data_IF_833483436241
#
_entry.id   IF_833483436241
#
_cell.length_a   1.000
_cell.length_b   1.000
_cell.length_c   1.000
_cell.angle_alpha   90.00
_cell.angle_beta   90.00
_cell.angle_gamma   90.00
#
_symmetry.space_group_name_H-M   'P 1'
#
loop_
_entity.id
_entity.type
_entity.pdbx_description
1 polymer ?
#
# COMPACT_ATOMS: atom_id res chain seq x y z
N UNK A 1 12.99 27.96 -27.22
CA UNK A 1 14.22 27.31 -25.30
C UNK A 1 12.29 26.65 -24.79
N UNK A 2 12.33 25.45 -25.08
CA UNK A 2 11.27 24.70 -24.24
C UNK A 2 11.17 25.00 -23.14
N UNK A 3 10.14 25.03 -22.02
CA UNK A 3 10.44 25.79 -20.64
C UNK A 3 9.90 24.21 -19.69
N UNK A 4 11.43 24.06 -19.44
CA UNK A 4 11.69 22.77 -19.25
C UNK A 4 11.09 22.70 -17.30
N UNK A 5 10.00 21.88 -17.53
CA UNK A 5 9.20 21.99 -16.03
C UNK A 5 10.13 20.80 -15.16
N UNK A 6 10.32 21.83 -13.90
CA UNK A 6 10.87 21.33 -12.71
C UNK A 6 10.14 20.09 -12.68
N UNK A 7 10.79 19.01 -12.17
CA UNK A 7 10.08 18.14 -11.54
C UNK A 7 9.72 18.48 -9.82
N UNK A 8 8.65 18.55 -9.36
CA UNK A 8 8.56 18.71 -8.01
C UNK A 8 7.83 17.73 -7.44
N UNK A 9 7.74 17.58 -5.94
CA UNK A 9 6.78 16.33 -5.04
C UNK A 9 5.20 16.20 -5.59
N UNK A 10 5.02 17.42 -6.34
CA UNK A 10 3.51 17.41 -6.17
C UNK A 10 3.65 17.65 -8.30
N UNK A 11 2.55 16.78 -8.83
CA UNK A 11 2.63 16.50 -10.17
C UNK A 11 1.70 16.41 -10.89
N UNK A 12 1.18 16.83 -11.70
CA UNK A 12 -0.54 16.78 -12.34
C UNK A 12 -0.50 17.02 -13.79
N UNK A 13 -1.11 16.04 -14.13
CA UNK A 13 -1.32 16.01 -15.73
C UNK A 13 -2.80 15.86 -16.50
N UNK A 14 -3.34 16.82 -16.32
CA UNK A 14 -4.90 17.01 -17.00
C UNK A 14 -4.71 16.46 -18.27
N UNK A 15 -4.08 16.56 -19.41
CA UNK A 15 -3.74 16.13 -20.51
C UNK A 15 -2.75 14.97 -20.16
N UNK A 16 -3.23 13.96 -20.55
CA UNK A 16 -2.29 12.67 -20.67
C UNK A 16 -0.92 12.48 -21.65
N UNK A 17 -1.07 13.31 -22.87
CA UNK A 17 -0.24 13.36 -23.71
C UNK A 17 -0.46 12.64 -24.55
N UNK A 18 0.35 12.31 -25.90
CA UNK A 18 0.48 10.86 -27.16
C UNK A 18 1.53 10.07 -26.40
N UNK A 19 1.13 8.84 -26.81
CA UNK A 19 1.98 7.61 -26.47
C UNK A 19 1.20 6.66 -25.46
N UNK A 20 2.01 5.24 -26.05
CA UNK A 20 1.12 4.27 -25.39
C UNK A 20 -0.35 4.11 -25.90
N UNK A 21 -0.86 3.04 -25.67
CA UNK A 21 -2.30 2.81 -25.61
C UNK A 21 -3.16 3.51 -24.48
N UNK A 22 -4.10 4.40 -24.89
CA UNK A 22 -5.03 5.07 -23.98
C UNK A 22 -6.29 4.33 -23.20
N UNK A 23 -6.58 2.81 -24.15
CA UNK A 23 -7.78 1.86 -24.13
C UNK A 23 -6.96 0.81 -23.05
N UNK A 24 -5.95 0.92 -23.00
CA UNK A 24 -5.29 0.26 -22.23
C UNK A 24 -5.49 0.10 -20.55
N UNK A 25 -6.21 -0.30 -19.93
CA UNK A 25 -6.27 0.57 -18.34
C UNK A 25 -5.35 -0.14 -17.52
N UNK A 26 -5.07 1.28 -16.63
CA UNK A 26 -4.42 1.15 -15.74
C UNK A 26 -2.61 1.60 -16.45
N UNK A 27 -3.09 2.18 -17.11
CA UNK A 27 -1.77 2.48 -17.60
C UNK A 27 -1.76 4.02 -17.53
N UNK A 28 -0.27 4.95 -17.38
CA UNK A 28 0.17 6.21 -16.93
C UNK A 28 0.10 6.98 -17.99
N UNK A 29 0.42 8.56 -17.37
CA UNK A 29 0.63 9.67 -18.48
C UNK A 29 2.23 9.27 -19.18
N UNK A 30 2.66 9.50 -20.53
CA UNK A 30 3.98 9.35 -20.75
C UNK A 30 4.74 10.32 -20.05
N UNK A 31 4.32 11.41 -20.23
CA UNK A 31 4.51 12.88 -19.69
C UNK A 31 5.44 12.80 -18.09
N UNK A 32 4.74 11.58 -17.57
CA UNK A 32 5.43 11.33 -16.12
C UNK A 32 6.78 10.91 -15.92
N UNK A 33 6.46 9.94 -17.06
CA UNK A 33 8.21 9.23 -17.66
C UNK A 33 9.03 10.01 -18.62
N UNK A 34 8.26 11.03 -18.80
CA UNK A 34 9.43 12.47 -19.85
C UNK A 34 9.67 13.06 -18.50
N UNK A 35 9.14 13.31 -17.50
CA UNK A 35 9.53 14.41 -16.54
C UNK A 35 10.76 13.52 -15.79
N UNK A 36 10.08 12.64 -15.43
CA UNK A 36 11.64 11.64 -14.77
C UNK A 36 12.83 11.29 -15.24
N UNK A 37 12.58 11.04 -16.58
CA UNK A 37 13.58 11.09 -17.23
C UNK A 37 14.70 12.81 -17.66
N UNK A 38 13.65 13.48 -18.12
CA UNK A 38 14.42 14.72 -18.05
C UNK A 38 15.09 15.23 -16.51
N UNK A 39 14.59 14.77 -15.39
CA UNK A 39 15.34 14.99 -14.25
C UNK A 39 16.36 14.38 -14.52
N UNK A 40 16.27 13.12 -14.19
CA UNK A 40 17.39 11.75 -13.75
C UNK A 40 18.46 11.90 -14.93
N UNK A 41 17.56 12.24 -16.42
CA UNK A 41 18.89 12.22 -17.59
C UNK A 41 19.22 10.35 -17.72
N UNK A 42 18.80 9.74 -17.60
CA UNK A 42 19.70 8.68 -17.94
C UNK A 42 19.42 7.83 -19.25
N UNK A 43 20.53 7.15 -19.54
CA UNK A 43 21.14 7.16 -20.53
C UNK A 43 20.42 5.51 -21.26
N UNK A 44 19.62 5.04 -20.85
CA UNK A 44 18.74 4.04 -20.60
C UNK A 44 17.55 3.80 -20.00
N UNK A 45 16.09 3.59 -19.81
CA UNK A 45 15.06 3.33 -18.85
C UNK A 45 14.57 1.93 -19.55
N UNK A 46 15.01 1.05 -17.78
CA UNK A 46 14.02 -0.25 -17.68
C UNK A 46 13.15 -0.21 -17.59
N UNK A 47 11.96 -0.91 -17.87
CA UNK A 47 10.75 -1.45 -17.38
C UNK A 47 10.23 -2.38 -17.30
N UNK A 48 10.07 -3.52 -16.20
CA UNK A 48 10.06 -4.69 -16.03
C UNK A 48 7.89 -5.40 -16.27
N UNK A 49 7.53 -4.57 -16.12
CA UNK A 49 6.06 -4.56 -16.37
C UNK A 49 4.99 -3.57 -17.06
N UNK A 50 6.23 -3.53 -18.51
CA UNK A 50 5.94 -2.16 -19.17
C UNK A 50 4.31 -2.12 -19.98
N UNK A 51 3.56 -3.12 -19.46
CA UNK A 51 2.52 -3.22 -20.42
C UNK A 51 1.96 -2.55 -21.84
N UNK A 52 1.09 -1.42 -22.14
CA UNK A 52 0.91 -1.24 -23.51
C UNK A 52 2.17 -0.32 -24.03
N UNK A 53 3.03 -0.19 -23.06
CA UNK A 53 4.57 0.18 -24.05
C UNK A 53 4.69 1.89 -23.82
N UNK A 54 3.72 2.79 -22.42
CA UNK A 54 4.13 4.09 -22.43
C UNK A 54 5.39 4.66 -22.37
N UNK A 55 6.08 3.99 -21.69
CA UNK A 55 7.94 3.72 -21.19
C UNK A 55 8.33 4.04 -22.57
N UNK A 56 8.35 3.24 -23.36
CA UNK A 56 8.79 3.22 -24.93
C UNK A 56 8.27 4.33 -25.85
N UNK A 57 7.78 4.57 -25.80
CA UNK A 57 6.56 6.00 -26.27
C UNK A 57 7.21 7.23 -25.77
N UNK A 58 7.65 7.69 -24.66
CA UNK A 58 8.37 8.42 -23.95
C UNK A 58 9.73 8.18 -24.17
N UNK A 59 10.30 7.27 -24.20
CA UNK A 59 11.81 7.24 -24.59
C UNK A 59 12.12 7.31 -26.10
N UNK A 60 11.45 6.74 -26.91
CA UNK A 60 11.59 6.77 -28.24
C UNK A 60 10.92 7.87 -28.53
N UNK A 61 10.35 9.60 -27.70
CA UNK A 61 10.34 10.46 -28.53
C UNK A 61 11.30 11.48 -27.55
N UNK A 62 12.20 11.22 -26.17
CA UNK A 62 13.28 11.55 -25.87
C UNK A 62 14.82 11.37 -26.52
N UNK A 63 14.57 10.15 -27.41
CA UNK A 63 16.04 9.59 -27.95
C UNK A 63 16.39 8.77 -26.62
N UNK A 64 15.88 8.42 -25.82
CA UNK A 64 16.14 7.50 -24.70
C UNK A 64 16.05 6.20 -24.96
N UNK A 65 17.12 5.34 -25.06
CA UNK A 65 17.12 3.29 -25.00
C UNK A 65 16.28 3.66 -23.93
N UNK A 66 15.15 2.19 -24.45
CA UNK A 66 14.87 1.46 -23.49
C UNK A 66 14.47 0.01 -23.56
N UNK A 67 14.89 -0.79 -22.16
CA UNK A 67 14.65 -2.03 -22.52
C UNK A 67 13.33 -2.57 -21.68
N UNK A 68 12.47 -3.27 -22.32
CA UNK A 68 10.62 -3.47 -22.04
C UNK A 68 10.86 -5.08 -21.93
N UNK A 69 10.10 -5.38 -20.56
CA UNK A 69 9.79 -6.71 -20.64
C UNK A 69 8.30 -6.66 -19.74
N UNK A 70 7.58 -7.63 -19.79
CA UNK A 70 6.34 -7.91 -19.74
C UNK A 70 6.06 -9.26 -19.78
N UNK A 71 4.50 -9.67 -18.81
CA UNK A 71 4.23 -11.12 -19.27
C UNK A 71 3.50 -11.75 -20.64
N UNK A 72 3.44 -10.41 -21.38
CA UNK A 72 2.84 -10.87 -22.43
C UNK A 72 4.16 -10.90 -23.58
N UNK A 73 5.23 -10.51 -23.43
CA UNK A 73 6.34 -10.64 -23.58
C UNK A 73 7.48 -11.80 -23.29
N UNK A 74 6.73 -12.87 -22.69
CA UNK A 74 7.13 -13.81 -21.90
C UNK A 74 8.44 -13.69 -20.76
N UNK A 75 8.11 -12.41 -20.16
CA UNK A 75 9.44 -12.66 -18.94
C UNK A 75 8.36 -12.22 -18.04
N UNK A 76 8.53 -12.88 -16.67
CA UNK A 76 7.83 -13.17 -15.74
C UNK A 76 8.40 -12.78 -14.21
N UNK A 77 8.65 -11.30 -13.65
CA UNK A 77 9.35 -10.98 -12.91
C UNK A 77 9.45 -11.61 -11.33
N UNK A 78 8.55 -12.59 -11.53
CA UNK A 78 9.14 -14.08 -10.02
C UNK A 78 9.90 -14.66 -10.86
N UNK A 79 9.85 -15.15 -11.57
CA UNK A 79 11.21 -16.15 -12.10
C UNK A 79 11.67 -16.13 -13.27
N UNK A 80 12.01 -15.31 -13.73
CA UNK A 80 12.95 -14.81 -14.48
C UNK A 80 14.07 -13.97 -13.96
N UNK A 81 15.19 -14.29 -14.51
CA UNK A 81 16.21 -13.40 -14.07
C UNK A 81 16.52 -12.30 -14.83
N UNK A 82 16.79 -10.81 -14.07
CA UNK A 82 17.11 -9.55 -14.39
C UNK A 82 18.43 -10.20 -14.53
N UNK A 83 19.05 -9.65 -16.13
CA UNK A 83 20.52 -10.57 -16.54
C UNK A 83 21.32 -8.52 -16.90
N UNK A 84 20.51 -8.21 -16.91
CA UNK A 84 20.94 -6.51 -17.09
C UNK A 84 20.98 -5.73 -15.47
N UNK A 85 21.73 -4.52 -15.52
CA UNK A 85 22.41 -3.65 -14.08
C UNK A 85 21.58 -2.46 -14.74
N UNK A 86 21.00 -2.16 -14.87
CA UNK A 86 19.95 -0.67 -15.46
C UNK A 86 20.62 0.13 -14.36
N UNK A 87 20.81 1.64 -15.01
CA UNK A 87 20.86 2.70 -13.92
C UNK A 87 19.70 3.21 -13.58
N UNK A 88 18.90 3.16 -14.66
CA UNK A 88 16.99 3.83 -14.29
C UNK A 88 16.33 2.36 -14.35
N UNK A 89 15.31 2.26 -13.41
CA UNK A 89 14.04 1.76 -13.44
C UNK A 89 13.09 2.54 -13.58
N UNK A 90 12.26 2.61 -14.06
CA UNK A 90 10.38 2.98 -14.26
C UNK A 90 9.58 1.56 -13.98
N UNK A 91 9.07 1.28 -12.50
CA UNK A 91 7.97 0.41 -12.68
C UNK A 91 6.56 0.68 -11.95
N UNK A 92 5.66 0.32 -13.07
CA UNK A 92 4.71 0.60 -13.08
C UNK A 92 4.03 -1.00 -12.30
N UNK A 93 3.57 -1.47 -11.44
CA UNK A 93 3.14 -2.76 -11.00
C UNK A 93 1.26 -2.72 -11.11
N UNK A 94 0.47 -3.65 -11.25
CA UNK A 94 -0.82 -3.47 -10.50
C UNK A 94 -0.65 -3.05 -9.01
N UNK A 95 -1.97 -2.72 -8.84
CA UNK A 95 -2.75 -2.53 -7.63
C UNK A 95 -3.67 -3.35 -7.22
N UNK A 96 -2.86 -4.34 -6.62
CA UNK A 96 -3.76 -5.25 -6.14
C UNK A 96 -4.46 -6.20 -7.26
N UNK A 97 -5.90 -6.37 -7.12
CA UNK A 97 -6.85 -6.88 -7.98
C UNK A 97 -7.94 -6.58 -8.43
N UNK A 98 -7.85 -5.19 -8.67
CA UNK A 98 -8.84 -4.05 -9.54
C UNK A 98 -8.74 -4.51 -10.77
N UNK A 99 -7.49 -4.70 -11.38
CA UNK A 99 -7.46 -4.70 -12.40
C UNK A 99 -6.74 -6.21 -13.09
N UNK A 100 -7.69 -7.07 -13.78
CA UNK A 100 -6.25 -8.67 -14.33
C UNK A 100 -6.39 -8.32 -15.21
N UNK A 101 -5.06 -8.07 -15.57
CA UNK A 101 -4.61 -7.86 -16.93
C UNK A 101 -4.22 -8.50 -17.10
N UNK A 102 -4.07 -9.91 -16.92
CA UNK A 102 -4.20 -11.35 -18.39
C UNK A 102 -5.21 -11.56 -18.81
N UNK A 103 -6.45 -10.79 -18.16
CA UNK A 103 -7.65 -11.23 -18.70
C UNK A 103 -7.71 -10.41 -20.18
N UNK A 104 -7.23 -9.61 -20.35
CA UNK A 104 -6.96 -8.47 -21.44
C UNK A 104 -6.23 -8.99 -22.21
N UNK A 105 -4.63 -9.36 -21.73
CA UNK A 105 -3.54 -9.44 -22.45
C UNK A 105 -3.76 -10.99 -23.37
N UNK A 106 -4.37 -11.96 -22.65
CA UNK A 106 -4.19 -13.11 -23.33
C UNK A 106 -5.75 -13.05 -23.90
N UNK A 107 -6.81 -12.49 -24.07
CA UNK A 107 -8.19 -12.93 -24.25
C UNK A 107 -8.60 -13.47 -25.65
N UNK A 108 -7.29 -13.10 -26.84
CA UNK A 108 -7.56 -13.83 -27.78
C UNK A 108 -6.66 -14.64 -28.40
N UNK A 109 -6.06 -15.48 -27.55
CA UNK A 109 -4.45 -15.67 -27.47
C UNK A 109 -4.47 -17.04 -27.22
N UNK A 110 -4.18 -18.39 -27.69
CA UNK A 110 -4.24 -19.41 -27.20
C UNK A 110 -3.05 -19.79 -26.60
N UNK A 111 -3.05 -19.59 -24.95
CA UNK A 111 -1.74 -19.61 -23.94
C UNK A 111 -0.62 -20.98 -24.48
N UNK A 112 -1.40 -22.27 -24.04
CA UNK A 112 -0.41 -23.02 -24.35
C UNK A 112 -0.30 -23.11 -25.48
N UNK A 113 -0.20 -23.19 -26.81
CA UNK A 113 0.27 -23.05 -28.21
C UNK A 113 1.32 -21.97 -28.05
N UNK A 114 0.81 -21.00 -27.52
CA UNK A 114 1.95 -20.08 -27.97
C UNK A 114 3.35 -19.54 -26.91
N UNK A 115 3.06 -20.28 -25.54
CA UNK A 115 4.11 -20.10 -24.36
C UNK A 115 4.46 -21.59 -24.12
N UNK A 116 3.32 -22.65 -24.27
CA UNK A 116 3.87 -23.91 -23.87
C UNK A 116 3.29 -23.71 -22.08
N UNK A 117 2.74 -23.20 -21.56
CA UNK A 117 2.44 -23.29 -20.79
C UNK A 117 0.97 -22.10 -19.89
N UNK A 118 0.46 -21.48 -19.39
CA UNK A 118 -0.49 -20.55 -18.79
C UNK A 118 0.00 -19.45 -17.94
N UNK A 119 0.50 -18.11 -18.93
CA UNK A 119 1.18 -17.02 -18.55
C UNK A 119 -0.37 -16.06 -17.18
N UNK A 120 -1.16 -16.63 -17.02
CA UNK A 120 -2.14 -15.99 -16.32
C UNK A 120 -1.58 -16.29 -14.97
N UNK A 121 -1.26 -17.82 -14.62
CA UNK A 121 -0.80 -17.99 -13.37
C UNK A 121 0.04 -17.07 -12.87
N UNK A 122 1.20 -16.30 -13.23
CA UNK A 122 1.48 -15.47 -13.03
C UNK A 122 1.56 -14.08 -13.13
N UNK A 123 0.53 -13.81 -13.49
CA UNK A 123 -0.20 -12.48 -12.86
C UNK A 123 -0.43 -11.81 -11.64
N UNK A 124 0.32 -11.13 -11.16
CA UNK A 124 0.59 -10.39 -9.75
C UNK A 124 -1.00 -9.91 -9.33
N UNK A 125 -1.84 -9.66 -10.26
CA UNK A 125 -2.85 -8.57 -10.08
C UNK A 125 -4.22 -10.28 -9.52
N UNK A 126 -3.77 -11.38 -10.13
CA UNK A 126 -4.69 -12.60 -9.70
C UNK A 126 -4.67 -13.19 -8.20
N UNK A 127 -3.54 -12.37 -7.53
CA UNK A 127 -3.41 -12.61 -5.83
C UNK A 127 -4.42 -12.30 -5.33
N UNK A 128 -4.80 -13.43 -4.35
CA UNK A 128 -6.17 -12.84 -3.66
C UNK A 128 -6.25 -12.04 -2.56
N UNK A 129 -5.13 -12.17 -1.98
CA UNK A 129 -4.73 -12.26 -0.23
C UNK A 129 -4.09 -10.35 -0.18
N UNK A 130 -4.31 -9.77 0.21
CA UNK A 130 -3.82 -8.45 0.52
C UNK A 130 -2.42 -8.89 0.62
N UNK A 131 -2.06 -9.64 1.86
CA UNK A 131 -0.60 -9.36 2.77
C UNK A 131 -0.31 -10.57 1.45
N UNK A 132 -0.23 -11.62 0.75
CA UNK A 132 0.39 -12.22 -0.23
C UNK A 132 0.79 -11.59 -1.41
N UNK A 133 0.18 -10.65 -1.62
CA UNK A 133 0.08 -9.55 -2.50
C UNK A 133 1.55 -8.63 -2.33
N UNK A 134 1.25 -8.46 -0.98
CA UNK A 134 2.63 -7.58 -0.77
C UNK A 134 3.16 -7.95 -0.75
N UNK A 135 3.91 -9.61 -0.17
CA UNK A 135 4.68 -10.48 -0.62
C UNK A 135 5.60 -10.55 -1.61
N UNK A 136 4.64 -10.69 -2.55
CA UNK A 136 5.19 -11.14 -4.18
C UNK A 136 5.56 -9.29 -4.55
N UNK A 137 4.96 -8.39 -4.33
CA UNK A 137 5.60 -7.04 -4.92
C UNK A 137 6.84 -6.62 -4.14
N UNK A 138 6.91 -7.18 -2.62
CA UNK A 138 8.81 -6.86 -1.94
C UNK A 138 9.96 -7.46 -2.75
N UNK A 139 9.36 -9.10 -2.91
CA UNK A 139 9.73 -9.65 -3.67
C UNK A 139 10.22 -9.22 -5.13
N UNK A 140 9.29 -8.36 -5.92
CA UNK A 140 9.61 -8.01 -7.06
C UNK A 140 10.40 -6.63 -7.13
N UNK A 141 9.81 -5.92 -6.26
CA UNK A 141 10.84 -4.48 -5.84
C UNK A 141 12.10 -5.27 -5.34
N UNK A 142 12.49 -6.07 -4.50
CA UNK A 142 13.91 -6.04 -4.12
C UNK A 142 14.91 -6.57 -5.31
N UNK A 143 14.12 -7.69 -6.01
CA UNK A 143 14.73 -8.42 -7.22
C UNK A 143 15.25 -7.35 -8.26
N UNK A 144 14.12 -6.40 -8.80
CA UNK A 144 14.57 -5.06 -9.73
C UNK A 144 15.92 -4.19 -9.21
N UNK A 145 15.05 -3.76 -7.80
CA UNK A 145 16.44 -3.03 -6.89
C UNK A 145 18.02 -3.97 -6.90
N UNK A 146 17.77 -5.01 -6.65
CA UNK A 146 19.31 -5.45 -6.39
C UNK A 146 19.84 -5.26 -7.69
N UNK A 147 19.32 -5.84 -9.21
CA UNK A 147 19.60 -5.42 -10.07
C UNK A 147 20.67 -4.26 -10.72
N UNK A 148 19.83 -3.02 -10.06
CA UNK A 148 20.30 -1.68 -10.29
C UNK A 148 22.29 -1.75 -10.32
N UNK A 149 22.51 -1.14 -10.95
CA UNK A 149 24.03 -0.39 -10.69
C UNK A 149 24.05 0.39 -9.46
N UNK A 150 25.16 0.54 -8.90
CA UNK A 150 25.48 1.70 -7.74
C UNK A 150 25.20 3.02 -8.34
N UNK A 151 24.43 3.63 -7.57
CA UNK A 151 24.32 4.90 -7.83
C UNK A 151 22.39 5.42 -8.78
N UNK A 152 22.32 3.97 -9.73
CA UNK A 152 21.08 3.61 -10.20
C UNK A 152 19.94 3.66 -9.46
N UNK A 153 19.26 4.56 -9.65
CA UNK A 153 17.73 5.04 -9.09
C UNK A 153 16.29 4.01 -9.66
N UNK A 154 15.57 4.00 -8.90
CA UNK A 154 14.36 3.41 -9.29
C UNK A 154 13.31 4.54 -9.06
N UNK A 155 12.14 4.53 -9.95
CA UNK A 155 10.39 5.08 -9.79
C UNK A 155 9.60 4.55 -9.86
N UNK A 156 8.76 4.23 -8.63
CA UNK A 156 8.24 3.20 -8.34
C UNK A 156 6.51 3.58 -8.37
N UNK A 157 6.03 3.99 -9.38
CA UNK A 157 4.45 4.44 -9.52
C UNK A 157 3.67 3.23 -8.75
N UNK A 158 3.03 3.88 -7.72
CA UNK A 158 1.69 2.87 -7.36
C UNK A 158 0.39 3.57 -6.55
N UNK A 159 -0.67 2.89 -6.38
CA UNK A 159 -1.60 3.65 -5.78
C UNK A 159 -2.41 3.08 -4.92
N UNK A 160 -2.90 3.59 -3.63
CA UNK A 160 -3.22 3.24 -2.63
C UNK A 160 -5.17 2.77 -3.21
N UNK A 161 -5.76 1.80 -2.76
CA UNK A 161 -6.60 1.31 -2.69
C UNK A 161 -7.88 1.27 -1.73
N UNK A 162 -8.91 1.12 -1.90
CA UNK A 162 -10.19 1.04 -1.03
C UNK A 162 -11.07 -0.10 -1.35
N UNK A 163 -11.30 -0.86 -0.07
CA UNK A 163 -12.30 -2.19 -0.60
C UNK A 163 -12.61 -2.41 0.51
N UNK A 164 -13.82 -2.55 0.24
CA UNK A 164 -15.18 -2.99 1.82
C UNK A 164 -15.05 -2.21 2.70
N UNK A 165 -14.93 -0.76 2.36
CA UNK A 165 -14.72 0.28 3.85
C UNK A 165 -12.99 0.27 4.10
N UNK A 166 -12.08 -0.35 3.83
CA UNK A 166 -11.10 -0.59 4.23
C UNK A 166 -9.47 0.09 3.25
N UNK A 167 -8.38 0.70 3.77
CA UNK A 167 -7.60 1.45 3.34
C UNK A 167 -6.77 0.44 2.97
N UNK A 168 -6.15 -0.20 1.80
CA UNK A 168 -5.02 -1.26 1.38
C UNK A 168 -4.05 -0.19 0.66
N UNK A 169 -2.89 0.37 1.71
CA UNK A 169 -2.23 1.04 0.95
C UNK A 169 0.06 0.84 0.90
N UNK A 170 -0.75 0.70 -0.62
CA UNK A 170 1.02 0.02 -0.98
C UNK A 170 1.91 0.98 -0.68
N UNK A 171 1.93 2.25 -0.61
CA UNK A 171 3.26 3.76 -0.38
C UNK A 171 3.69 3.18 0.80
N UNK A 172 2.70 2.78 1.80
CA UNK A 172 3.19 2.54 3.25
C UNK A 172 4.04 0.94 3.58
N UNK A 173 3.37 -0.29 2.82
CA UNK A 173 3.40 -1.46 2.65
C UNK A 173 4.50 -2.01 2.16
N UNK A 174 4.80 -1.60 1.03
CA UNK A 174 5.69 -2.07 0.14
C UNK A 174 6.82 -1.46 0.49
N UNK A 175 7.66 -2.64 0.42
CA UNK A 175 9.35 -2.49 1.04
C UNK A 175 10.26 -1.34 0.19
N UNK A 176 10.74 -0.25 0.96
CA UNK A 176 11.53 0.48 0.64
C UNK A 176 13.23 0.14 0.65
N UNK A 177 13.71 -0.25 -0.50
CA UNK A 177 15.36 -0.94 -0.01
C UNK A 177 15.87 0.71 -0.42
N UNK A 178 17.15 0.87 -0.09
CA UNK A 178 18.41 1.83 -0.18
C UNK A 178 18.06 3.01 0.55
N UNK A 179 18.27 4.30 -0.51
CA UNK A 179 18.03 5.39 0.19
C UNK A 179 16.93 5.91 -0.30
N UNK A 180 15.82 5.99 0.34
CA UNK A 180 14.63 6.97 -0.54
C UNK A 180 14.78 8.73 -0.60
N UNK A 181 14.90 8.89 -1.64
CA UNK A 181 15.12 10.45 -2.05
C UNK A 181 13.93 11.24 -1.90
N UNK A 182 13.01 10.66 -2.84
CA UNK A 182 11.26 11.22 -2.72
C UNK A 182 10.18 10.42 -2.31
N UNK A 183 9.27 11.27 -2.55
CA UNK A 183 7.71 10.39 -2.53
C UNK A 183 7.39 11.52 -3.79
N UNK A 184 6.58 11.46 -5.26
CA UNK A 184 6.11 12.36 -5.36
C UNK A 184 4.50 12.10 -5.44
N UNK A 185 3.42 13.32 -5.19
CA UNK A 185 2.12 12.98 -5.23
C UNK A 185 1.68 13.17 -6.85
N UNK A 186 1.19 12.23 -7.57
CA UNK A 186 0.50 12.42 -8.49
C UNK A 186 -0.82 12.85 -8.76
N UNK A 187 -1.34 13.98 -8.85
CA UNK A 187 -2.32 13.66 -9.10
C UNK A 187 -3.45 12.75 -10.31
N UNK A 188 -3.95 12.46 -9.83
CA UNK A 188 -4.96 11.77 -11.01
C UNK A 188 -6.67 12.90 -11.50
N UNK A 189 -6.37 12.55 -12.86
CA UNK A 189 -7.70 13.02 -13.52
C UNK A 189 -8.27 12.02 -14.79
N UNK A 190 -9.50 12.60 -14.75
CA UNK A 190 -10.28 11.58 -15.69
C UNK A 190 -10.53 10.19 -15.42
N UNK A 191 -10.53 10.01 -13.56
CA UNK A 191 -10.23 8.41 -13.26
C UNK A 191 -12.08 8.34 -13.11
N UNK A 192 -11.97 7.16 -12.84
CA UNK A 192 -13.49 6.91 -12.38
C UNK A 192 -14.04 7.39 -11.23
N UNK A 193 -13.39 7.56 -10.60
CA UNK A 193 -13.25 8.17 -8.87
C UNK A 193 -13.86 10.08 -9.25
N UNK A 194 -13.60 10.59 -10.84
CA UNK A 194 -14.66 11.63 -10.99
C UNK A 194 -15.41 11.86 -11.57
N UNK A 195 -16.02 10.80 -11.57
CA UNK A 195 -17.69 10.57 -12.39
C UNK A 195 -18.16 9.87 -10.82
N UNK A 196 -17.91 9.45 -9.87
CA UNK A 196 -18.94 9.17 -9.20
C UNK A 196 -19.55 9.77 -8.40
N UNK A 197 -20.34 10.41 -7.83
CA UNK A 197 -21.14 10.77 -6.60
C UNK A 197 -21.06 9.62 -5.83
N UNK A 198 -19.81 10.18 -4.55
CA UNK A 198 -20.02 9.14 -3.51
C UNK A 198 -20.98 9.73 -2.22
N UNK A 199 -22.42 8.99 -2.11
CA UNK A 199 -23.24 9.27 -0.91
C UNK A 199 -22.42 9.00 0.21
N UNK A 200 -22.11 9.95 1.61
CA UNK A 200 -21.96 10.02 2.53
C UNK A 200 -20.59 9.98 2.68
N UNK A 201 -19.89 8.82 3.59
CA UNK A 201 -18.19 9.05 4.67
C UNK A 201 -17.28 8.35 3.42
N UNK A 202 -17.58 8.40 2.46
CA UNK A 202 -16.33 8.06 1.71
C UNK A 202 -15.55 8.90 0.81
N UNK A 203 -14.09 9.16 1.22
CA UNK A 203 -13.16 9.65 0.58
C UNK A 203 -12.19 9.23 -0.47
N UNK A 204 -12.79 10.18 -1.87
CA UNK A 204 -11.85 9.09 -2.95
C UNK A 204 -10.83 9.13 -3.06
N UNK A 205 -10.26 8.36 -3.21
CA UNK A 205 -8.33 8.19 -3.63
C UNK A 205 -7.97 9.10 -5.43
N UNK A 206 -7.56 10.15 -5.15
CA UNK A 206 -7.43 11.29 -6.42
C UNK A 206 -6.16 11.34 -6.77
N UNK A 207 -5.38 10.58 -6.08
CA UNK A 207 -3.72 10.56 -6.23
C UNK A 207 -3.07 9.01 -6.50
N UNK A 208 -2.02 9.36 -7.17
CA UNK A 208 -1.06 8.08 -6.96
C UNK A 208 0.36 8.70 -6.29
N UNK A 209 1.38 7.74 -6.19
CA UNK A 209 2.71 8.23 -5.39
C UNK A 209 3.69 7.55 -6.56
N UNK A 210 4.38 8.43 -6.75
CA UNK A 210 6.04 7.93 -7.15
C UNK A 210 7.11 8.24 -6.07
N UNK A 211 7.20 6.45 -5.61
CA UNK A 211 8.42 6.74 -4.72
C UNK A 211 9.43 6.08 -5.73
N UNK A 212 10.88 7.07 -5.21
CA UNK A 212 12.11 7.08 -5.77
C UNK A 212 13.02 6.60 -4.46
N UNK A 213 13.47 5.52 -5.01
CA UNK A 213 14.68 4.64 -4.13
C UNK A 213 16.40 4.94 -4.99
N UNK A 214 17.08 5.45 -4.67
CA UNK A 214 18.70 4.80 -4.83
C UNK A 214 19.50 3.83 -4.22
N UNK A 215 20.25 2.89 -4.87
CA UNK A 215 21.18 2.11 -4.73
C UNK A 215 22.22 2.89 -4.32
N UNK A 216 22.72 3.35 -3.19
CA UNK A 216 23.73 4.20 -2.84
C UNK A 216 25.13 3.10 -2.57
N UNK A 217 24.80 1.76 -2.56
CA UNK A 217 25.59 0.96 -1.80
C UNK A 217 25.61 -0.40 -2.41
N UNK A 218 26.79 -0.74 -2.46
CA UNK A 218 26.82 -2.17 -3.63
C UNK A 218 26.26 -3.52 -2.93
N UNK A 219 26.23 -3.67 -1.55
CA UNK A 219 26.18 -4.93 -0.92
C UNK A 219 25.23 -4.38 0.32
N UNK A 220 25.52 -3.80 0.96
CA UNK A 220 24.77 -3.33 2.23
C UNK A 220 23.52 -2.13 2.22
N UNK A 221 22.68 -2.66 2.14
CA UNK A 221 21.42 -1.24 1.93
C UNK A 221 20.44 -1.71 3.33
N UNK A 222 20.24 -0.24 3.37
CA UNK A 222 19.12 0.12 4.36
C UNK A 222 17.83 -0.51 3.73
N UNK A 223 16.81 -1.01 4.67
CA UNK A 223 15.75 -1.47 4.06
C UNK A 223 14.81 -0.89 4.97
N UNK A 224 13.21 -0.12 4.65
CA UNK A 224 12.70 0.12 5.81
C UNK A 224 11.27 -0.86 5.30
N UNK A 225 11.13 -1.66 6.53
CA UNK A 225 9.99 -2.80 5.81
C UNK A 225 8.85 -2.55 7.32
N UNK A 226 7.50 -2.68 6.73
CA UNK A 226 6.74 -2.99 8.01
C UNK A 226 6.27 -4.40 8.46
N UNK A 227 6.39 -4.07 10.00
CA UNK A 227 6.05 -5.17 10.63
C UNK A 227 4.64 -5.42 11.43
N UNK A 228 3.61 -5.71 10.78
CA UNK A 228 2.47 -5.57 11.84
C UNK A 228 2.13 -6.72 12.28
N UNK A 229 2.05 -6.18 14.02
CA UNK A 229 1.90 -6.83 15.44
C UNK A 229 0.33 -6.56 15.52
N UNK A 230 -0.45 -7.54 16.53
CA UNK A 230 -1.45 -7.51 17.00
C UNK A 230 -0.81 -6.92 18.39
N UNK A 231 -1.42 -6.10 19.03
CA UNK A 231 -1.41 -5.69 20.29
C UNK A 231 -2.19 -5.64 21.17
N UNK A 232 -2.58 -6.15 22.66
CA UNK A 232 -3.36 -6.31 23.31
C UNK A 232 -3.39 -5.11 24.06
N UNK A 233 -4.40 -3.75 24.17
CA UNK A 233 -4.36 -2.24 24.41
C UNK A 233 -4.21 -2.53 26.24
N UNK A 234 -4.78 -3.53 26.92
CA UNK A 234 -4.72 -3.71 27.95
C UNK A 234 -3.23 -3.78 28.38
N UNK A 235 -2.58 -4.19 27.61
CA UNK A 235 -1.11 -4.53 27.85
C UNK A 235 -0.29 -3.33 27.56
N UNK A 236 -0.80 -2.26 26.85
CA UNK A 236 0.24 -1.15 26.60
C UNK A 236 0.60 -0.65 28.16
N UNK A 237 2.00 -0.22 27.71
CA UNK A 237 2.78 0.48 28.65
C UNK A 237 1.92 1.83 29.19
N UNK A 238 1.18 2.71 28.08
CA UNK A 238 0.29 3.59 28.44
C UNK A 238 -1.13 3.36 29.17
N UNK A 239 -1.63 2.07 29.02
CA UNK A 239 -3.24 1.59 29.12
C UNK A 239 -3.63 2.08 31.05
N UNK A 240 -4.68 3.28 30.67
CA UNK A 240 -5.06 3.51 32.48
C UNK A 240 -5.96 2.18 32.69
N UNK A 241 -6.05 2.06 33.69
CA UNK A 241 -7.43 1.35 34.35
C UNK A 241 -8.26 1.44 33.86
N UNK A 242 -9.13 2.68 33.24
CA UNK A 242 -10.54 2.95 32.83
C UNK A 242 -9.82 2.33 31.02
N UNK A 243 -8.84 2.56 30.34
CA UNK A 243 -8.52 1.54 29.31
C UNK A 243 -9.00 0.57 29.35
N UNK A 244 -8.70 -0.33 30.55
CA UNK A 244 -8.73 -2.23 30.59
C UNK A 244 -9.69 -2.33 30.92
N UNK A 245 -10.56 -1.74 31.64
CA UNK A 245 -12.03 -1.99 32.12
C UNK A 245 -12.74 -1.63 31.38
N UNK A 246 -12.34 -0.96 30.35
CA UNK A 246 -13.39 -0.47 29.05
C UNK A 246 -13.05 -1.64 28.19
N UNK A 247 -12.24 -1.46 27.81
CA UNK A 247 -11.56 -2.59 27.04
C UNK A 247 -12.78 -4.58 27.42
N UNK A 248 -12.65 -4.52 28.38
CA UNK A 248 -12.92 -5.90 29.00
C UNK A 248 -14.70 -5.67 28.74
N UNK A 249 -15.48 -4.51 29.06
CA UNK A 249 -16.72 -4.47 29.08
C UNK A 249 -17.49 -4.17 27.53
N UNK A 250 -16.39 -3.54 26.62
CA UNK A 250 -17.00 -3.51 25.36
C UNK A 250 -16.61 -4.84 24.06
N UNK A 251 -16.07 -6.00 24.67
CA UNK A 251 -16.05 -7.32 24.67
C UNK A 251 -17.35 -8.03 24.91
N UNK A 252 -18.11 -7.35 25.83
CA UNK A 252 -19.39 -7.94 26.41
C UNK A 252 -20.81 -7.35 26.12
N UNK A 253 -21.99 -8.13 25.87
CA UNK A 253 -23.03 -7.57 25.15
C UNK A 253 -24.18 -7.11 25.97
N UNK A 254 -23.72 -7.12 27.13
CA UNK A 254 -24.39 -6.24 28.37
C UNK A 254 -23.70 -6.03 29.96
N UNK A 255 -24.39 -5.83 31.02
CA UNK A 255 -23.84 -5.93 31.97
C UNK A 255 -23.11 -7.01 32.45
N UNK A 256 -21.94 -6.88 32.67
CA UNK A 256 -21.23 -8.16 33.48
C UNK A 256 -21.04 -7.94 35.40
N UNK A 257 -20.51 -9.04 35.98
CA UNK A 257 -20.42 -9.10 37.29
C UNK A 257 -19.24 -8.48 37.88
N UNK A 258 -19.05 -7.80 38.75
CA UNK A 258 -17.74 -7.39 39.58
C UNK A 258 -16.81 -8.45 39.36
N UNK A 259 -16.94 -9.78 39.72
CA UNK A 259 -16.16 -11.21 39.72
C UNK A 259 -15.72 -11.43 38.37
N UNK A 260 -16.56 -11.34 37.26
CA UNK A 260 -16.20 -11.66 35.56
C UNK A 260 -15.46 -10.70 35.47
N UNK A 261 -15.19 -9.33 35.46
CA UNK A 261 -14.01 -8.14 35.22
C UNK A 261 -13.05 -9.02 35.62
N UNK A 262 -12.88 -9.20 37.07
CA UNK A 262 -11.65 -9.51 38.18
C UNK A 262 -11.19 -10.60 37.01
N UNK A 263 -11.86 -11.82 36.76
CA UNK A 263 -11.61 -12.83 36.11
C UNK A 263 -10.81 -12.53 34.90
N UNK A 264 -11.42 -11.71 33.81
CA UNK A 264 -11.13 -10.90 32.93
C UNK A 264 -9.41 -10.23 33.14
N UNK A 265 -9.53 -9.72 33.99
CA UNK A 265 -8.63 -8.17 34.05
C UNK A 265 -6.95 -9.33 35.04
N UNK A 266 -7.22 -10.07 35.51
CA UNK A 266 -6.14 -11.34 36.50
C UNK A 266 -5.29 -11.47 35.38
N UNK A 267 -5.20 -11.97 33.96
CA UNK A 267 -4.06 -12.46 33.43
C UNK A 267 -3.16 -11.30 32.83
N UNK A 268 -3.71 -9.82 32.82
CA UNK A 268 -3.00 -8.88 31.97
C UNK A 268 -1.91 -8.45 33.15
N UNK A 269 -0.55 -7.86 32.55
CA UNK A 269 0.51 -7.12 33.36
C UNK A 269 -0.05 -6.10 34.61
N UNK A 270 -0.44 -5.26 34.09
CA UNK A 270 -1.43 -4.04 35.14
C UNK A 270 -2.00 -5.01 36.14
N UNK A 271 -2.77 -5.59 36.28
CA UNK A 271 -2.56 -6.84 37.47
C UNK A 271 -2.00 -7.32 37.76
N UNK A 272 -0.69 -7.78 37.42
CA UNK A 272 -0.43 -8.52 37.89
C UNK A 272 0.78 -7.74 39.00
N UNK A 273 1.19 -6.73 38.22
CA UNK A 273 1.99 -5.43 38.92
C UNK A 273 1.70 -4.88 39.94
N UNK A 274 0.19 -4.67 40.30
CA UNK A 274 -0.18 -4.25 41.72
C UNK A 274 -1.17 -5.33 42.53
N UNK A 275 -0.37 -5.10 43.37
CA UNK A 275 -1.72 -6.05 44.73
C UNK A 275 -2.59 -5.51 44.97
N UNK A 276 -3.54 -4.20 44.44
CA UNK A 276 -4.27 -3.95 44.88
C UNK A 276 -5.24 -3.67 43.94
N UNK A 277 -4.86 -4.53 42.61
CA UNK A 277 -5.70 -4.22 41.31
C UNK A 277 -7.26 -3.82 41.42
N UNK A 278 -7.31 -5.09 42.51
CA UNK A 278 -9.02 -5.61 42.31
C UNK A 278 -9.96 -4.03 43.19
N UNK A 279 -8.98 -3.45 44.05
CA UNK A 279 -9.22 -1.84 44.76
C UNK A 279 -9.67 -1.06 43.20
N UNK A 280 -8.23 -0.77 42.41
CA UNK A 280 -8.31 0.23 41.17
C UNK A 280 -9.30 -0.22 40.42
N UNK A 281 -9.87 -1.67 39.87
CA UNK A 281 -11.33 -1.58 38.92
C UNK A 281 -12.04 -1.44 39.88
N UNK A 282 -12.10 -1.35 41.44
CA UNK A 282 -13.66 -0.81 42.00
C UNK A 282 -13.54 0.52 41.68
N UNK A 283 -12.47 1.48 42.02
CA UNK A 283 -12.45 2.39 42.14
C UNK A 283 -12.88 3.27 41.05
N UNK A 284 -11.93 2.58 39.46
CA UNK A 284 -12.19 2.91 38.13
C UNK A 284 -13.45 3.27 37.69
N UNK A 285 -14.05 1.86 38.42
CA UNK A 285 -16.11 1.56 37.30
C UNK A 285 -16.38 2.84 38.56
N UNK A 286 -16.41 3.27 40.10
CA UNK A 286 -16.82 3.98 40.79
C UNK A 286 -16.61 5.71 40.33
N UNK A 287 -15.60 6.03 39.73
CA UNK A 287 -15.06 7.27 39.71
C UNK A 287 -15.30 8.14 38.32
N UNK A 288 -15.10 7.01 37.42
CA UNK A 288 -15.89 7.39 35.87
C UNK A 288 -16.97 6.79 35.46
N UNK A 289 -18.27 7.56 36.54
CA UNK A 289 -19.51 7.24 35.86
C UNK A 289 -20.18 8.00 34.82
N UNK A 290 -19.46 8.66 33.93
CA UNK A 290 -19.49 9.14 32.67
C UNK A 290 -19.30 8.26 31.31
N UNK A 291 -18.30 7.00 31.98
CA UNK A 291 -18.18 6.05 31.09
C UNK A 291 -19.00 4.74 31.56
N UNK A 292 -18.72 4.31 32.86
CA UNK A 292 -19.51 3.00 33.28
C UNK A 292 -21.04 3.49 34.41
N UNK A 293 -21.55 2.32 34.14
CA UNK A 293 -22.85 2.32 34.81
C UNK A 293 -23.22 1.03 35.75
N UNK A 294 -23.51 1.01 36.66
CA UNK A 294 -23.85 0.10 37.66
C UNK A 294 -25.88 0.10 37.20
N UNK A 295 -25.84 -1.08 36.67
CA UNK A 295 -27.48 -2.01 36.45
C UNK A 295 -27.80 -2.40 37.79
N UNK A 296 -27.17 -2.89 38.79
CA UNK A 296 -28.06 -3.24 40.10
C UNK A 296 -26.50 -3.52 40.58
N UNK A 297 -26.93 -3.64 42.22
CA UNK A 297 -25.25 -4.28 42.84
C UNK A 297 -24.66 -5.34 42.27
N UNK A 298 -23.13 -4.87 42.38
CA UNK A 298 -22.00 -5.51 41.56
C UNK A 298 -21.96 -5.77 39.97
N UNK A 299 -23.00 -5.52 39.09
CA UNK A 299 -23.43 -5.13 38.10
C UNK A 299 -22.87 -4.15 37.44
N UNK A 300 -21.86 -3.77 35.97
CA UNK A 300 -21.51 -2.96 35.61
C UNK A 300 -21.82 -3.20 34.07
N UNK A 301 -21.86 -1.91 33.58
CA UNK A 301 -21.95 -1.93 31.40
C UNK A 301 -20.98 -0.44 31.71
N UNK A 302 -20.67 -0.38 29.97
CA UNK A 302 -20.67 0.84 29.47
C UNK A 302 -21.89 1.29 29.55
N UNK A 303 -21.95 2.86 29.96
CA UNK A 303 -22.65 4.06 29.35
C UNK A 303 -22.86 3.96 27.43
N UNK A 304 -24.18 3.74 27.17
CA UNK A 304 -24.19 3.97 25.54
C UNK A 304 -24.78 5.30 25.45
N UNK A 305 -23.45 5.74 24.62
CA UNK A 305 -23.58 7.31 23.89
C UNK A 305 -24.89 7.36 23.19
N UNK A 306 -26.03 8.23 24.10
CA UNK A 306 -26.96 8.34 22.94
C UNK A 306 -26.11 8.90 21.80
N UNK A 307 -26.45 7.89 20.21
CA UNK A 307 -27.00 8.69 19.14
C UNK A 307 -27.75 10.23 19.27
N UNK A 308 -27.17 11.27 19.29
CA UNK A 308 -27.66 12.50 18.85
C UNK A 308 -27.49 12.60 17.48
N UNK A 309 -28.59 11.98 16.55
CA UNK A 309 -28.80 12.19 15.33
C UNK A 309 -28.69 13.67 15.07
N UNK A 310 -27.24 14.32 14.73
CA UNK A 310 -27.55 15.28 13.89
C UNK A 310 -27.90 15.11 12.22
#
# INVERSE_FOLDING_TARGET
MGNTRVLTSIVSYPERGEGGNNRYRGNCSPKLIEDLAGFFKPAEICDYMCGSGTTKAAADKLGIRSRLYDLHSGFDIMNNEIRERPEFIFWHPPYWDIIKYSDVMYKAVDVEKQYGYDPRLYDLSRIQGWDEFVKAMNYAMMKQFTALEKGGCMAVLMGDIKKKGKLYSMISEIVKPGTMENIIIKAQHNCFSDNVQYSGSFIPILHEYVMIVRKDAPTLIPIIEINRRKVDIRDMKGATWKDVVASVLEECDGAVSLSYLYEQIEPYKKAKENQFWREKVRQTLQINKEYFQSTQRGMWRLKTKSKEIC
#
